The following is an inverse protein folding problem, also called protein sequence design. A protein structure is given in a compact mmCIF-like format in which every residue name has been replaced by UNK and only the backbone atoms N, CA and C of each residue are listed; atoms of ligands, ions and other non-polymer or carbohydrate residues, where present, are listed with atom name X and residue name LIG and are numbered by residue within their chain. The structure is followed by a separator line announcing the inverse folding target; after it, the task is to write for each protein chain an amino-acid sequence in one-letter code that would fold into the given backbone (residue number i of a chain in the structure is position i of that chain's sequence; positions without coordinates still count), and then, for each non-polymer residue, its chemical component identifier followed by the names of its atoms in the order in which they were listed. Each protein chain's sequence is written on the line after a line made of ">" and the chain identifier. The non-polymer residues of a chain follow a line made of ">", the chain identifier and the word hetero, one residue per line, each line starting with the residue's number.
data_IF_166481465365
#
_entry.id   IF_166481465365
#
_cell.length_a   1.000
_cell.length_b   1.000
_cell.length_c   1.000
_cell.angle_alpha   90.00
_cell.angle_beta   90.00
_cell.angle_gamma   90.00
#
_symmetry.space_group_name_H-M   'P 1'
#
loop_
_entity.id
_entity.type
_entity.pdbx_description
1 polymer ?
#
# COMPACT_ATOMS: atom_id res chain seq x y z
N UNK A 1 -31.66 -45.87 40.43
CA UNK A 1 -32.19 -44.61 39.74
C UNK A 1 -31.15 -43.22 39.68
N UNK A 2 -30.28 -42.93 40.82
CA UNK A 2 -29.13 -42.09 40.95
C UNK A 2 -28.43 -42.05 39.23
N UNK A 3 -28.06 -43.38 39.18
CA UNK A 3 -27.02 -43.45 37.92
C UNK A 3 -27.11 -42.82 36.75
N UNK A 4 -29.15 -43.04 36.49
CA UNK A 4 -29.95 -42.50 35.03
C UNK A 4 -29.73 -41.04 34.90
N UNK A 5 -29.90 -40.94 36.58
CA UNK A 5 -29.82 -38.94 36.87
C UNK A 5 -28.98 -38.56 35.62
N UNK A 6 -27.07 -39.14 36.56
CA UNK A 6 -25.92 -38.78 36.30
C UNK A 6 -25.67 -38.74 34.57
N UNK A 7 -26.35 -39.80 33.84
CA UNK A 7 -26.07 -39.51 32.19
C UNK A 7 -26.70 -38.71 31.58
N UNK A 8 -28.23 -38.36 31.67
CA UNK A 8 -28.58 -37.77 31.18
C UNK A 8 -28.52 -36.29 31.40
N UNK A 9 -27.48 -35.95 32.39
CA UNK A 9 -26.88 -34.36 32.93
C UNK A 9 -25.85 -34.29 31.44
N UNK A 10 -24.97 -35.50 31.44
CA UNK A 10 -23.73 -35.51 30.72
C UNK A 10 -24.18 -35.42 29.25
N UNK A 11 -25.10 -35.63 28.94
CA UNK A 11 -25.30 -35.87 27.38
C UNK A 11 -26.18 -34.14 27.15
N UNK A 12 -26.61 -33.32 27.83
CA UNK A 12 -26.98 -32.07 27.86
C UNK A 12 -25.70 -30.76 27.47
N UNK A 13 -24.59 -31.42 28.29
CA UNK A 13 -23.51 -30.67 28.51
C UNK A 13 -22.57 -30.61 27.09
N UNK A 14 -23.05 -31.50 26.19
CA UNK A 14 -22.27 -32.35 24.97
C UNK A 14 -22.89 -31.02 23.86
N UNK A 15 -23.57 -29.92 23.32
CA UNK A 15 -24.32 -29.29 22.96
C UNK A 15 -23.36 -28.07 22.60
N UNK A 16 -22.56 -28.02 23.06
CA UNK A 16 -21.50 -26.41 22.86
C UNK A 16 -20.04 -26.95 21.97
N UNK A 17 -19.70 -28.23 21.63
CA UNK A 17 -19.24 -28.45 20.98
C UNK A 17 -18.87 -28.30 19.46
N UNK A 18 -20.37 -27.48 19.13
CA UNK A 18 -20.31 -27.10 17.69
C UNK A 18 -19.01 -26.41 17.19
N UNK A 19 -18.34 -26.67 16.25
CA UNK A 19 -17.19 -25.72 15.33
C UNK A 19 -18.35 -25.06 14.66
N UNK A 20 -17.85 -24.15 15.21
CA UNK A 20 -18.92 -22.69 14.32
C UNK A 20 -17.59 -22.72 12.82
N UNK A 21 -18.58 -23.42 12.03
CA UNK A 21 -17.52 -22.87 10.38
C UNK A 21 -18.08 -21.36 10.56
N UNK A 22 -17.17 -20.66 10.74
CA UNK A 22 -17.25 -19.04 11.08
C UNK A 22 -17.34 -18.83 9.57
N UNK A 23 -18.80 -17.70 9.72
CA UNK A 23 -19.49 -17.53 8.24
C UNK A 23 -18.81 -16.20 7.65
N UNK A 24 -17.82 -15.56 8.71
CA UNK A 24 -16.82 -14.49 7.55
C UNK A 24 -15.62 -15.39 6.76
N UNK A 25 -16.10 -16.69 6.96
CA UNK A 25 -14.79 -17.49 5.36
C UNK A 25 -15.74 -16.89 4.44
N UNK A 26 -17.00 -17.43 4.22
CA UNK A 26 -18.06 -17.47 3.26
C UNK A 26 -18.26 -15.96 2.89
N UNK A 27 -18.02 -15.04 3.38
CA UNK A 27 -18.13 -13.88 3.57
C UNK A 27 -16.93 -13.46 2.14
N UNK A 28 -15.96 -13.28 2.67
CA UNK A 28 -14.49 -12.98 2.14
C UNK A 28 -14.33 -13.94 1.12
N UNK A 29 -14.82 -15.09 0.76
CA UNK A 29 -14.25 -15.80 -0.18
C UNK A 29 -15.50 -15.65 -1.37
N UNK A 30 -16.62 -15.34 -1.11
CA UNK A 30 -17.71 -14.31 -1.85
C UNK A 30 -17.50 -13.00 -2.21
N UNK A 31 -16.76 -12.40 -1.71
CA UNK A 31 -16.29 -10.68 -2.19
C UNK A 31 -15.23 -10.93 -3.16
N UNK A 32 -14.48 -12.29 -3.44
CA UNK A 32 -13.73 -12.38 -4.41
C UNK A 32 -14.30 -12.69 -5.89
N UNK A 33 -14.72 -11.79 -6.65
CA UNK A 33 -15.35 -11.53 -7.82
C UNK A 33 -14.41 -10.80 -8.80
N UNK A 34 -14.31 -11.70 -10.09
CA UNK A 34 -13.91 -10.93 -11.31
C UNK A 34 -13.88 -9.55 -11.68
N UNK A 35 -15.46 -9.18 -11.03
CA UNK A 35 -15.90 -7.43 -11.58
C UNK A 35 -15.13 -6.45 -10.07
N UNK A 36 -15.44 -7.01 -9.23
CA UNK A 36 -14.45 -6.21 -8.00
C UNK A 36 -13.02 -6.39 -8.13
N UNK A 37 -12.47 -6.89 -8.45
CA UNK A 37 -11.15 -7.04 -8.69
C UNK A 37 -10.49 -6.27 -10.07
N UNK A 38 -11.54 -6.46 -10.85
CA UNK A 38 -11.38 -5.51 -12.27
C UNK A 38 -11.19 -4.22 -12.29
N UNK A 39 -12.54 -3.47 -11.00
CA UNK A 39 -12.64 -2.15 -10.72
C UNK A 39 -11.44 -1.69 -9.63
N UNK A 40 -11.11 -2.62 -8.86
CA UNK A 40 -9.64 -1.82 -8.44
C UNK A 40 -8.41 -1.50 -8.85
N UNK A 41 -8.15 -2.93 -10.37
CA UNK A 41 -7.54 -2.99 -11.23
C UNK A 41 -7.17 -1.59 -12.16
N UNK A 42 -8.68 -1.32 -12.74
CA UNK A 42 -9.29 -0.08 -13.73
C UNK A 42 -8.69 1.30 -12.61
N UNK A 43 -8.86 1.45 -11.82
CA UNK A 43 -8.72 2.31 -11.14
C UNK A 43 -7.37 2.88 -10.47
N UNK A 44 -6.78 1.74 -10.23
CA UNK A 44 -5.03 1.65 -10.37
C UNK A 44 -4.44 2.15 -11.67
N UNK A 45 -4.86 1.49 -12.53
CA UNK A 45 -3.99 1.95 -13.97
C UNK A 45 -4.68 2.79 -14.79
N UNK A 46 -5.79 3.72 -14.59
CA UNK A 46 -6.11 4.98 -14.60
C UNK A 46 -5.43 5.93 -14.69
N UNK A 47 -5.50 6.88 -15.72
CA UNK A 47 -4.59 8.15 -16.01
C UNK A 47 -4.80 8.95 -14.66
N UNK A 48 -6.02 8.91 -13.74
CA UNK A 48 -5.83 9.88 -12.63
C UNK A 48 -4.73 9.48 -11.25
N UNK A 49 -4.40 8.64 -11.56
CA UNK A 49 -3.58 7.93 -10.43
C UNK A 49 -2.25 8.35 -11.08
N UNK A 50 -1.97 8.86 -12.43
CA UNK A 50 -0.59 9.34 -13.35
C UNK A 50 0.67 8.06 -13.35
N UNK A 51 0.48 6.83 -13.45
CA UNK A 51 1.19 6.00 -13.13
C UNK A 51 1.49 6.15 -11.39
N UNK A 52 2.70 5.03 -11.09
CA UNK A 52 3.05 4.35 -9.85
C UNK A 52 4.36 4.41 -9.59
N UNK A 53 5.50 5.36 -10.08
CA UNK A 53 6.68 6.05 -10.32
C UNK A 53 6.92 6.16 -9.01
N UNK A 54 8.21 5.76 -8.26
CA UNK A 54 8.40 6.09 -6.38
C UNK A 54 8.58 7.49 -6.76
N UNK A 55 8.27 8.48 -5.83
CA UNK A 55 7.95 9.78 -5.10
C UNK A 55 6.88 10.65 -5.91
N UNK A 56 6.37 10.25 -6.96
CA UNK A 56 5.24 10.58 -7.54
C UNK A 56 4.05 11.02 -7.20
N UNK A 57 2.92 11.99 -7.74
CA UNK A 57 2.18 12.04 -6.76
C UNK A 57 1.10 11.24 -7.03
N UNK A 58 0.69 10.50 -8.74
CA UNK A 58 0.10 9.00 -8.77
C UNK A 58 0.22 7.94 -7.49
N UNK A 59 1.73 7.63 -6.87
CA UNK A 59 2.04 7.23 -6.34
C UNK A 59 1.20 7.23 -5.16
N UNK A 60 1.19 8.19 -4.39
CA UNK A 60 0.35 9.12 -3.22
C UNK A 60 -0.88 8.91 -3.36
N UNK A 61 -1.75 9.14 -4.45
CA UNK A 61 -2.88 8.82 -4.38
C UNK A 61 -3.33 7.65 -4.27
N UNK A 62 -2.60 6.32 -5.10
CA UNK A 62 -2.78 5.14 -4.96
C UNK A 62 -2.26 4.45 -3.86
N UNK A 63 -1.64 4.97 -2.75
CA UNK A 63 -1.45 4.67 -1.36
C UNK A 63 -2.50 5.00 -0.74
N UNK A 64 -3.01 6.18 -0.78
CA UNK A 64 -4.41 7.01 0.57
C UNK A 64 -5.67 5.70 -0.37
N UNK A 65 -5.38 5.44 -1.53
CA UNK A 65 -6.75 4.47 -2.13
C UNK A 65 -6.66 3.31 -1.38
N UNK A 66 -5.56 2.41 -1.67
CA UNK A 66 -5.37 1.36 -0.79
C UNK A 66 -5.38 1.03 0.91
N UNK A 67 -5.16 2.46 1.53
CA UNK A 67 -5.41 2.18 3.00
C UNK A 67 -6.70 2.94 3.26
N UNK A 68 -7.84 3.26 2.56
CA UNK A 68 -9.12 3.28 2.44
C UNK A 68 -9.78 1.98 2.47
N UNK A 69 -9.31 1.29 1.30
CA UNK A 69 -9.88 0.15 1.18
C UNK A 69 -9.75 -1.22 2.42
N UNK A 70 -8.75 -0.47 3.17
CA UNK A 70 -7.88 -1.58 3.92
C UNK A 70 -8.99 -1.03 5.54
N UNK A 71 -8.97 0.29 6.22
CA UNK A 71 -10.32 0.82 6.11
C UNK A 71 -11.62 0.21 6.38
N UNK A 72 -12.21 0.28 5.35
CA UNK A 72 -13.11 -0.47 4.31
C UNK A 72 -13.47 -2.02 4.93
N UNK A 73 -12.70 -2.09 5.03
CA UNK A 73 -12.55 -3.75 5.03
C UNK A 73 -12.19 -4.34 7.08
N UNK A 74 -11.94 -3.00 7.67
CA UNK A 74 -12.17 -3.14 9.44
C UNK A 74 -10.53 -3.96 9.43
N UNK A 75 -9.04 -3.84 8.44
CA UNK A 75 -8.44 -4.42 8.86
C UNK A 75 -7.70 -3.11 10.10
N UNK A 76 -7.26 -4.32 11.18
CA UNK A 76 -6.20 -3.10 11.87
C UNK A 76 -5.57 -2.50 11.28
N UNK A 77 -5.11 -1.10 11.93
CA UNK A 77 -3.65 -1.06 10.69
C UNK A 77 -2.54 -1.08 11.82
N UNK A 78 -1.25 -1.23 11.07
CA UNK A 78 -0.06 -1.60 11.21
C UNK A 78 1.01 -0.94 10.69
N UNK A 79 0.56 0.27 10.52
CA UNK A 79 1.76 1.22 9.92
C UNK A 79 2.39 2.02 11.31
N UNK A 80 3.99 2.24 11.22
CA UNK A 80 5.04 2.79 12.06
C UNK A 80 4.70 4.63 12.17
N UNK A 81 3.59 4.79 11.38
CA UNK A 81 3.39 6.63 11.19
C UNK A 81 2.68 6.60 12.43
N UNK A 82 3.24 7.86 13.42
CA UNK A 82 2.15 8.41 14.62
C UNK A 82 1.15 9.25 14.36
N UNK A 83 0.38 9.23 14.33
CA UNK A 83 -0.65 10.27 13.77
C UNK A 83 -1.63 10.46 15.15
N UNK A 84 -2.23 11.35 14.70
CA UNK A 84 -2.63 11.91 16.66
C UNK A 84 -4.31 11.98 15.94
N UNK A 85 -5.10 11.23 14.69
CA UNK A 85 -6.00 11.14 14.20
C UNK A 85 -5.57 9.76 13.88
N UNK A 86 -6.99 8.83 14.65
CA UNK A 86 -6.66 7.54 14.52
C UNK A 86 -7.41 7.17 13.41
N UNK A 87 -8.40 8.04 12.40
CA UNK A 87 -9.09 7.95 11.47
C UNK A 87 -8.14 8.28 9.85
N UNK A 88 -6.79 9.03 10.14
CA UNK A 88 -5.83 9.12 8.86
C UNK A 88 -5.28 8.01 8.36
N UNK A 89 -5.40 7.84 6.92
CA UNK A 89 -4.66 6.67 6.14
C UNK A 89 -3.20 6.59 6.51
N UNK A 90 -3.02 7.47 6.90
CA UNK A 90 -1.69 7.58 7.34
C UNK A 90 -1.19 6.06 8.12
N UNK A 91 -1.77 5.95 9.22
CA UNK A 91 -1.69 4.68 9.87
C UNK A 91 -1.71 3.88 9.62
N UNK A 92 -2.08 2.91 8.46
CA UNK A 92 -1.20 2.08 7.43
C UNK A 92 -0.42 2.33 6.66
N UNK A 93 0.54 3.19 6.67
CA UNK A 93 1.49 3.18 6.10
C UNK A 93 2.85 2.80 6.78
N UNK A 94 3.86 2.66 6.31
CA UNK A 94 5.41 2.28 6.73
C UNK A 94 6.35 2.83 5.75
N UNK A 95 6.63 4.37 6.30
CA UNK A 95 8.11 4.93 5.62
C UNK A 95 9.04 4.27 5.61
N UNK A 96 9.79 4.33 4.23
CA UNK A 96 11.23 4.27 3.94
C UNK A 96 12.20 4.98 3.51
N UNK A 97 13.59 5.27 4.15
CA UNK A 97 14.34 5.81 3.01
C UNK A 97 14.74 5.66 1.41
N UNK A 98 14.33 6.80 0.41
CA UNK A 98 14.18 6.29 -0.68
C UNK A 98 15.35 7.34 -1.31
N UNK A 99 16.24 6.48 -2.02
CA UNK A 99 17.79 7.37 -2.03
C UNK A 99 17.30 7.56 -3.90
N UNK A 100 17.11 8.57 -4.67
CA UNK A 100 17.30 9.30 -6.04
C UNK A 100 18.70 9.65 -6.35
N UNK A 101 18.86 9.17 -7.63
CA UNK A 101 20.71 8.94 -8.48
C UNK A 101 19.88 10.61 -9.04
N UNK A 102 20.73 11.80 -8.12
CA UNK A 102 20.52 12.82 -8.86
C UNK A 102 21.13 12.86 -10.69
N UNK A 103 21.17 13.37 -11.75
CA UNK A 103 21.58 13.55 -12.55
C UNK A 103 22.62 14.58 -12.52
N UNK A 104 23.51 14.78 -12.84
CA UNK A 104 24.70 16.47 -12.89
C UNK A 104 23.36 17.36 -12.86
N UNK A 105 23.26 18.01 -12.67
CA UNK A 105 22.02 19.25 -13.02
C UNK A 105 22.65 20.35 -14.09
N UNK A 106 24.80 20.09 -13.84
CA UNK A 106 25.23 21.06 -14.45
C UNK A 106 26.82 20.15 -15.11
N UNK A 107 26.70 20.15 -16.39
CA UNK A 107 27.87 19.22 -16.71
C UNK A 107 28.76 19.84 -17.20
N UNK A 108 30.16 20.40 -17.02
CA UNK A 108 30.25 21.26 -17.72
C UNK A 108 31.74 20.61 -18.26
N UNK A 109 32.24 20.68 -19.31
CA UNK A 109 33.63 19.69 -20.07
C UNK A 109 34.13 21.05 -20.56
N UNK A 110 35.54 20.97 -19.95
CA UNK A 110 36.15 21.67 -20.16
C UNK A 110 37.57 20.89 -20.85
N UNK A 111 37.97 21.39 -22.02
CA UNK A 111 39.49 21.72 -22.51
C UNK A 111 40.33 22.54 -22.40
N UNK A 112 41.75 22.16 -21.85
CA UNK A 112 42.11 23.04 -21.02
C UNK A 112 44.18 22.76 -21.34
N UNK A 113 44.43 23.50 -22.10
CA UNK A 113 45.93 23.83 -22.94
C UNK A 113 46.87 24.53 -21.69
N UNK A 114 48.06 23.67 -21.18
CA UNK A 114 48.64 24.39 -20.14
C UNK A 114 47.64 24.75 -18.96
N UNK A 115 47.89 25.59 -17.90
CA UNK A 115 47.19 26.31 -16.98
C UNK A 115 45.64 27.08 -17.78
N UNK A 116 45.68 27.30 -18.86
CA UNK A 116 44.47 28.17 -19.20
C UNK A 116 43.23 26.95 -20.04
N UNK A 117 42.40 27.16 -19.74
CA UNK A 117 41.13 26.71 -20.24
C UNK A 117 40.82 27.50 -21.49
N UNK A 118 41.03 26.36 -22.60
CA UNK A 118 40.80 26.62 -24.66
C UNK A 118 39.63 26.59 -24.46
N UNK A 119 38.55 25.78 -24.47
CA UNK A 119 37.16 25.79 -24.42
C UNK A 119 36.31 24.83 -23.83
N UNK A 120 35.36 25.67 -23.45
CA UNK A 120 34.05 24.91 -22.27
C UNK A 120 33.06 25.10 -22.85
N UNK A 121 31.80 23.91 -22.64
CA UNK A 121 30.51 23.54 -23.13
C UNK A 121 29.96 23.40 -21.43
N UNK A 122 29.01 23.84 -21.17
CA UNK A 122 28.03 23.44 -20.27
C UNK A 122 26.71 22.99 -20.73
N UNK A 123 26.37 21.85 -20.02
CA UNK A 123 25.14 21.59 -20.30
C UNK A 123 24.21 21.35 -19.16
N UNK A 124 22.64 21.56 -19.42
CA UNK A 124 22.15 21.37 -18.03
C UNK A 124 20.79 21.02 -18.19
N UNK A 125 20.52 19.83 -17.49
CA UNK A 125 19.82 18.98 -17.35
C UNK A 125 18.41 19.11 -17.25
N UNK A 126 18.06 20.75 -16.90
CA UNK A 126 17.14 21.05 -16.01
C UNK A 126 15.78 21.52 -17.40
N UNK A 127 15.68 21.35 -18.63
CA UNK A 127 15.34 21.49 -19.51
C UNK A 127 14.35 20.23 -20.55
N UNK A 128 15.15 19.05 -20.06
CA UNK A 128 14.01 18.08 -21.26
C UNK A 128 12.77 17.38 -20.23
N UNK A 129 12.25 17.79 -19.15
CA UNK A 129 11.44 16.94 -17.95
C UNK A 129 10.08 17.30 -18.52
N UNK A 130 10.20 18.58 -19.80
CA UNK A 130 8.58 19.22 -20.25
C UNK A 130 7.77 18.37 -21.30
N UNK A 131 8.06 17.40 -21.77
CA UNK A 131 7.21 16.32 -22.16
C UNK A 131 6.34 15.15 -22.16
#
# INVERSE_FOLDING_TARGET
>A
MKLFLFLAVCTALSVDAQEKTDSSFFNYFNAITADRLAGHLYFIASDLTEGRETSTRGQKITANYIANQYRMMGVKPMGTVKTTDPFAPDVYFQPFSVYKRAKPTNSTIEVRVGNSTAISSSFSAEHQDDL
#
